data_IF_594497340150
#
_entry.id   IF_594497340150
#
_cell.length_a   1.000
_cell.length_b   1.000
_cell.length_c   1.000
_cell.angle_alpha   90.00
_cell.angle_beta   90.00
_cell.angle_gamma   90.00
#
_symmetry.space_group_name_H-M   'P 1'
#
loop_
_entity.id
_entity.type
_entity.pdbx_description
1 polymer ?
#
# COMPACT_ATOMS: atom_id res chain seq x y z
N UNK A 1 10.14 7.68 7.91
CA UNK A 1 10.47 7.83 6.45
C UNK A 1 10.87 9.00 5.64
N UNK A 2 12.31 9.33 5.82
CA UNK A 2 12.26 10.85 4.60
C UNK A 2 12.20 10.63 3.20
N UNK A 3 11.54 11.84 2.53
CA UNK A 3 11.43 12.08 1.38
C UNK A 3 11.82 13.40 0.92
N UNK A 4 12.28 13.36 -0.44
CA UNK A 4 13.35 14.40 -0.44
C UNK A 4 12.52 15.50 -0.84
N UNK A 5 11.59 15.71 -0.71
CA UNK A 5 9.85 17.02 -0.89
C UNK A 5 9.64 17.31 -0.04
N UNK A 6 9.19 16.06 0.93
CA UNK A 6 8.43 16.86 2.72
C UNK A 6 8.87 15.22 3.65
N UNK A 7 8.94 16.12 4.67
CA UNK A 7 9.04 14.90 6.00
C UNK A 7 7.23 14.71 5.81
N UNK A 8 7.40 13.73 5.28
CA UNK A 8 5.82 12.94 5.21
C UNK A 8 5.29 12.07 6.68
N UNK A 9 4.92 12.61 7.94
CA UNK A 9 4.30 11.82 8.62
C UNK A 9 3.48 10.91 8.15
N UNK A 10 4.22 9.60 8.19
CA UNK A 10 3.47 8.34 7.91
C UNK A 10 2.99 7.40 9.02
N UNK A 11 3.29 8.03 10.74
CA UNK A 11 3.02 7.26 11.95
C UNK A 11 3.59 5.58 11.26
N UNK A 12 3.16 4.78 12.64
CA UNK A 12 3.43 3.67 12.91
C UNK A 12 2.98 2.73 11.64
N UNK A 13 3.62 1.77 10.84
CA UNK A 13 3.22 1.12 10.18
C UNK A 13 3.52 -0.28 10.44
N UNK A 14 2.31 -1.29 10.09
CA UNK A 14 2.79 -2.51 11.06
C UNK A 14 2.67 -3.15 10.18
N UNK A 15 3.44 -4.43 9.90
CA UNK A 15 3.38 -5.66 8.85
C UNK A 15 3.57 -7.26 9.54
N UNK A 16 1.84 -7.96 9.63
CA UNK A 16 2.35 -9.05 10.34
C UNK A 16 2.09 -9.96 9.35
N UNK A 17 3.70 -10.96 9.44
CA UNK A 17 4.48 -11.95 8.15
C UNK A 17 4.30 -13.45 8.85
N UNK A 18 3.41 -13.69 7.51
CA UNK A 18 2.79 -15.53 7.58
C UNK A 18 3.34 -15.71 6.58
N UNK A 19 4.03 -17.13 6.94
CA UNK A 19 4.26 -18.28 5.69
C UNK A 19 3.53 -19.36 5.70
N UNK A 20 3.58 -20.08 4.67
CA UNK A 20 3.30 -21.00 4.54
C UNK A 20 3.49 -22.33 2.97
N UNK A 21 3.50 -23.29 3.07
CA UNK A 21 3.59 -23.88 1.68
C UNK A 21 4.45 -23.02 0.38
N UNK A 22 5.62 -22.15 0.68
CA UNK A 22 6.31 -21.44 0.19
C UNK A 22 5.90 -20.41 -0.28
N UNK A 23 4.70 -19.42 0.52
CA UNK A 23 3.98 -18.61 -0.20
C UNK A 23 4.21 -17.76 1.47
N UNK A 24 5.47 -16.62 1.16
CA UNK A 24 4.86 -15.54 2.29
C UNK A 24 3.71 -14.55 1.88
N UNK A 25 2.88 -14.12 3.44
CA UNK A 25 2.15 -13.48 2.97
C UNK A 25 2.59 -11.96 3.94
N UNK A 26 1.91 -11.07 3.78
CA UNK A 26 2.85 -9.57 4.65
C UNK A 26 1.14 -9.04 5.22
N UNK A 27 0.59 -8.78 6.27
CA UNK A 27 -0.98 -8.10 6.14
C UNK A 27 -0.34 -6.63 6.80
N UNK A 28 -0.60 -5.34 5.92
CA UNK A 28 0.01 -4.32 6.26
C UNK A 28 -1.05 -3.85 7.27
N UNK A 29 -1.03 -2.77 8.02
CA UNK A 29 -2.07 -1.77 8.57
C UNK A 29 -1.23 -0.43 9.18
N UNK A 30 -1.87 0.44 9.26
CA UNK A 30 -1.09 1.50 10.01
C UNK A 30 -1.66 1.80 11.92
N UNK A 31 -0.74 1.96 12.72
CA UNK A 31 -0.94 1.90 14.20
C UNK A 31 -2.31 2.86 14.38
N UNK A 32 -2.97 2.98 13.66
CA UNK A 32 -4.18 3.63 13.69
C UNK A 32 -4.58 5.17 14.62
N UNK A 33 -3.05 5.77 14.76
CA UNK A 33 -3.36 7.03 15.21
C UNK A 33 -2.27 8.48 14.60
N UNK A 34 -1.79 7.22 13.06
CA UNK A 34 -0.90 8.32 12.19
C UNK A 34 -1.75 9.03 11.70
N UNK A 35 -1.46 9.96 10.48
CA UNK A 35 -1.75 10.51 10.09
C UNK A 35 -2.49 9.75 8.56
N UNK A 36 -1.74 8.12 8.35
CA UNK A 36 -1.74 7.84 7.25
C UNK A 36 -2.88 6.92 7.58
N UNK A 37 -3.60 6.41 6.78
CA UNK A 37 -4.33 4.93 6.86
C UNK A 37 -4.22 4.16 6.04
N UNK A 38 -3.39 2.93 6.79
CA UNK A 38 -3.07 1.98 5.35
C UNK A 38 -3.59 0.77 5.70
N UNK A 39 -4.23 0.06 4.67
CA UNK A 39 -4.40 -1.50 4.78
C UNK A 39 -4.36 -1.93 3.34
N UNK A 40 -3.59 -3.27 3.28
CA UNK A 40 -3.21 -4.00 2.10
C UNK A 40 -2.85 -5.30 2.95
N UNK A 41 -2.63 -5.91 1.84
CA UNK A 41 -1.46 -7.66 1.82
C UNK A 41 -1.00 -7.47 0.78
N UNK A 42 0.38 -8.45 1.04
CA UNK A 42 1.41 -8.30 -0.02
C UNK A 42 1.52 -9.77 0.37
N UNK A 43 1.56 -10.90 -0.94
CA UNK A 43 1.85 -12.01 -1.41
C UNK A 43 3.21 -12.53 -2.22
N UNK A 44 4.12 -13.26 -1.78
CA UNK A 44 5.39 -13.39 -2.32
C UNK A 44 5.73 -15.10 -1.89
N UNK A 45 5.40 -15.43 -3.67
CA UNK A 45 6.09 -16.81 -3.97
C UNK A 45 7.18 -16.81 -4.82
N UNK A 46 7.64 -18.06 -5.10
CA UNK A 46 8.65 -18.44 -5.94
C UNK A 46 8.15 -18.26 -7.70
N UNK A 47 7.44 -18.05 -7.91
CA UNK A 47 6.49 -17.38 -9.34
C UNK A 47 6.46 -15.89 -9.51
N UNK A 48 6.25 -15.06 -8.55
CA UNK A 48 6.19 -13.62 -8.23
C UNK A 48 5.80 -13.34 -6.93
N UNK A 49 5.01 -12.18 -7.29
CA UNK A 49 4.81 -11.28 -5.71
C UNK A 49 3.92 -9.85 -6.22
N UNK A 50 2.63 -9.77 -5.61
CA UNK A 50 1.48 -9.32 -5.63
C UNK A 50 1.83 -8.29 -4.39
N UNK A 51 1.10 -7.17 -4.60
CA UNK A 51 0.76 -5.78 -3.22
C UNK A 51 -0.10 -5.35 -3.83
N UNK A 52 -1.88 -5.58 -2.43
CA UNK A 52 -2.66 -5.04 -3.21
C UNK A 52 -2.85 -3.86 -1.76
N UNK A 53 -2.84 -3.11 -1.69
CA UNK A 53 -2.97 -1.53 -0.41
C UNK A 53 -3.86 -0.55 -0.80
N UNK A 54 -4.80 -0.15 -0.04
CA UNK A 54 -5.11 1.06 0.53
C UNK A 54 -4.75 2.43 0.89
N UNK A 55 -4.51 3.05 0.48
CA UNK A 55 -4.01 4.37 1.31
C UNK A 55 -4.62 5.83 1.69
N UNK A 56 -4.96 5.85 2.72
CA UNK A 56 -5.57 7.59 2.55
C UNK A 56 -5.22 8.17 3.52
N UNK A 57 -5.10 9.58 3.51
CA UNK A 57 -4.72 10.69 4.54
C UNK A 57 -5.53 10.56 5.49
N UNK A 58 -5.53 10.67 6.57
CA UNK A 58 -6.45 11.11 7.55
C UNK A 58 -6.05 12.42 8.04
N UNK A 59 -7.13 13.05 7.51
CA UNK A 59 -7.24 14.63 7.71
C UNK A 59 -7.24 15.12 7.01
N UNK A 60 -6.74 16.47 7.02
CA UNK A 60 -6.68 17.44 6.00
C UNK A 60 -4.98 18.13 6.37
N UNK A 61 -4.31 16.90 5.69
CA UNK A 61 -2.46 16.69 5.23
C UNK A 61 -2.21 16.68 4.02
N UNK A 62 -2.22 18.31 3.24
CA UNK A 62 -1.86 18.20 1.69
C UNK A 62 -0.64 17.96 1.20
N UNK A 63 0.65 17.47 2.17
CA UNK A 63 1.62 16.85 2.23
C UNK A 63 1.40 15.94 1.62
N UNK A 64 0.73 15.05 2.80
CA UNK A 64 0.70 13.58 2.32
C UNK A 64 -0.62 13.29 1.65
N UNK A 65 -1.65 14.30 1.44
CA UNK A 65 -2.44 14.08 -0.15
C UNK A 65 -1.66 14.17 -1.48
N UNK A 66 -0.82 15.06 -1.44
CA UNK A 66 0.20 15.27 -2.59
C UNK A 66 1.06 14.03 -2.67
N UNK A 67 1.80 13.60 -2.07
CA UNK A 67 2.50 11.63 -1.86
C UNK A 67 1.91 11.06 -2.55
N UNK A 68 0.61 10.72 -1.65
CA UNK A 68 -0.37 9.85 -2.15
C UNK A 68 -0.88 9.62 -3.32
N UNK A 69 -0.83 11.00 -4.05
CA UNK A 69 -0.94 11.00 -6.02
C UNK A 69 0.18 10.87 -6.55
N UNK A 70 1.00 10.69 -5.85
CA UNK A 70 2.51 10.30 -6.64
C UNK A 70 2.09 8.78 -6.98
N UNK A 71 2.04 8.25 -5.69
CA UNK A 71 1.74 6.96 -5.67
C UNK A 71 0.32 6.24 -6.86
N UNK A 72 -0.78 7.10 -6.83
CA UNK A 72 -1.84 6.31 -8.01
C UNK A 72 -3.00 8.15 -8.03
N UNK A 73 -3.67 8.41 -8.47
CA UNK A 73 -4.83 8.91 -8.27
C UNK A 73 -5.43 8.07 -7.38
N UNK A 74 -6.03 8.78 -6.24
CA UNK A 74 -6.92 8.96 -5.13
C UNK A 74 -8.17 8.84 -6.19
N UNK A 75 -9.17 7.80 -5.32
CA UNK A 75 -10.43 7.64 -5.75
C UNK A 75 -12.01 8.76 -5.34
N UNK A 76 -12.53 8.68 -5.77
CA UNK A 76 -13.88 9.86 -4.72
C UNK A 76 -13.69 10.16 -3.43
N UNK A 77 -13.35 9.24 -2.84
CA UNK A 77 -13.38 8.81 -1.18
C UNK A 77 -11.78 9.16 -0.87
N UNK A 78 -10.79 9.89 -1.72
CA UNK A 78 -9.45 10.21 -1.27
C UNK A 78 -8.89 8.51 -1.15
N UNK A 79 -8.81 7.63 -1.46
CA UNK A 79 -8.32 6.63 -1.43
C UNK A 79 -7.29 6.06 -2.55
N UNK A 80 -6.41 6.22 -2.25
CA UNK A 80 -5.18 5.66 -3.52
C UNK A 80 -4.91 4.28 -3.43
N UNK A 81 -5.34 3.43 -4.19
CA UNK A 81 -5.63 2.39 -4.25
C UNK A 81 -4.09 1.85 -5.10
N UNK A 82 -3.19 0.87 -4.66
CA UNK A 82 -1.73 0.74 -4.73
C UNK A 82 -2.09 -0.83 -4.99
N UNK A 83 -1.76 -1.49 -6.41
CA UNK A 83 -2.05 -2.78 -6.64
C UNK A 83 -0.10 -2.10 -7.53
N UNK A 84 0.32 -3.46 -7.22
CA UNK A 84 1.71 -3.92 -8.02
C UNK A 84 2.18 -5.36 -8.02
N UNK A 85 3.03 -5.71 -9.21
CA UNK A 85 2.95 -7.36 -9.02
C UNK A 85 4.02 -7.46 -9.48
N UNK A 86 5.17 -8.08 -9.78
CA UNK A 86 5.68 -9.44 -10.88
C UNK A 86 5.89 -10.51 -10.96
N UNK A 87 6.02 -11.30 -12.07
CA UNK A 87 5.76 -12.85 -12.45
C UNK A 87 4.47 -13.04 -12.69
N UNK A 88 4.40 -14.46 -12.83
CA UNK A 88 2.76 -15.41 -13.19
C UNK A 88 1.88 -14.57 -12.45
N UNK A 89 1.87 -14.99 -10.90
CA UNK A 89 0.79 -14.34 -10.18
C UNK A 89 0.48 -13.24 -10.12
N UNK A 90 1.01 -11.86 -10.78
CA UNK A 90 0.52 -10.62 -11.35
C UNK A 90 -0.53 -10.42 -12.56
N UNK A 91 -0.12 -11.33 -13.05
CA UNK A 91 -1.23 -11.07 -14.45
C UNK A 91 -2.66 -11.42 -13.98
N UNK A 92 -3.17 -11.54 -12.98
CA UNK A 92 -4.46 -11.42 -12.65
C UNK A 92 -4.97 -10.20 -12.27
N UNK A 93 -4.43 -8.94 -12.07
CA UNK A 93 -5.09 -7.30 -11.60
C UNK A 93 -4.58 -6.85 -12.44
N UNK A 94 -5.15 -6.94 -13.92
CA UNK A 94 -5.44 -5.98 -14.96
C UNK A 94 -6.64 -6.86 -15.95
N UNK A 95 -7.50 -6.73 -15.88
CA UNK A 95 -8.27 -7.29 -16.86
C UNK A 95 -9.85 -7.25 -15.70
N UNK A 96 -9.98 -5.44 -16.32
CA UNK A 96 -11.42 -4.61 -16.70
C UNK A 96 -10.78 -3.54 -17.32
N UNK A 97 -10.78 -3.61 -18.98
CA UNK A 97 -11.26 -2.73 -19.60
C UNK A 97 -12.00 -3.38 -20.52
#
# INVERSE_FOLDING_TARGET
MQTPQASVALGDLLAELSGSHGVIRADLHDGGNGPLALAGVVQLSPIGWRLDARLSARGHEPALQRWLARLGPPDAQGVTHLQRGAGVGALSAGASR
#
